data_IF_570556692829
#
_entry.id   IF_570556692829
#
_cell.length_a   1.000
_cell.length_b   1.000
_cell.length_c   1.000
_cell.angle_alpha   90.00
_cell.angle_beta   90.00
_cell.angle_gamma   90.00
#
_symmetry.space_group_name_H-M   'P 1'
#
loop_
_entity.id
_entity.type
_entity.pdbx_description
1 polymer ?
#
# COMPACT_ATOMS: atom_id res chain seq x y z
N UNK A 1 -39.68 -21.74 -56.98
CA UNK A 1 -38.52 -20.67 -56.53
C UNK A 1 -38.76 -20.21 -54.91
N UNK A 2 -37.24 -19.91 -54.42
CA UNK A 2 -36.29 -19.58 -53.31
C UNK A 2 -37.65 -19.87 -51.87
N UNK A 3 -37.87 -20.87 -51.22
CA UNK A 3 -36.87 -20.54 -49.08
C UNK A 3 -37.33 -19.23 -48.66
N UNK A 4 -37.88 -19.85 -48.09
CA UNK A 4 -37.66 -19.55 -46.48
C UNK A 4 -38.58 -19.99 -44.84
N UNK A 5 -37.68 -20.86 -44.66
CA UNK A 5 -38.48 -21.46 -42.96
C UNK A 5 -38.12 -20.28 -42.19
N UNK A 6 -39.07 -20.05 -41.62
CA UNK A 6 -39.16 -19.36 -39.90
C UNK A 6 -39.68 -19.86 -38.69
N UNK A 7 -38.55 -21.34 -38.20
CA UNK A 7 -39.15 -21.88 -37.11
C UNK A 7 -38.27 -20.85 -35.82
N UNK A 8 -39.22 -20.08 -35.26
CA UNK A 8 -38.17 -19.54 -34.34
C UNK A 8 -38.32 -20.84 -33.08
N UNK A 9 -37.26 -21.01 -32.81
CA UNK A 9 -36.23 -22.11 -31.90
C UNK A 9 -36.05 -21.19 -30.53
N UNK A 10 -36.63 -21.26 -30.24
CA UNK A 10 -36.74 -20.82 -28.57
C UNK A 10 -35.14 -21.30 -27.77
N UNK A 11 -33.90 -21.08 -27.82
CA UNK A 11 -32.81 -21.42 -26.73
C UNK A 11 -33.33 -20.96 -25.62
N UNK A 12 -33.53 -21.51 -24.88
CA UNK A 12 -33.31 -21.81 -23.38
C UNK A 12 -32.23 -22.12 -22.97
N UNK A 13 -31.44 -21.25 -22.70
CA UNK A 13 -30.07 -21.29 -22.39
C UNK A 13 -30.33 -21.51 -20.97
N UNK A 14 -30.18 -22.60 -20.41
CA UNK A 14 -29.67 -23.58 -19.38
C UNK A 14 -28.21 -22.63 -18.36
N UNK A 15 -28.56 -22.23 -17.37
CA UNK A 15 -27.05 -21.52 -16.56
C UNK A 15 -27.10 -22.73 -15.64
N UNK A 16 -26.27 -23.65 -16.72
CA UNK A 16 -25.56 -24.74 -15.53
C UNK A 16 -24.20 -24.37 -15.04
N UNK A 17 -24.87 -23.49 -14.02
CA UNK A 17 -23.44 -22.91 -12.94
C UNK A 17 -22.49 -24.28 -12.75
N UNK A 18 -21.53 -24.80 -13.16
CA UNK A 18 -21.01 -25.26 -12.64
C UNK A 18 -20.43 -25.10 -11.46
N UNK A 19 -20.77 -25.72 -9.79
CA UNK A 19 -20.02 -25.37 -8.86
C UNK A 19 -18.67 -26.25 -9.00
N UNK A 20 -17.78 -26.32 -10.01
CA UNK A 20 -16.14 -26.82 -9.61
C UNK A 20 -15.33 -25.93 -8.84
N UNK A 21 -15.31 -26.79 -7.67
CA UNK A 21 -14.17 -26.87 -6.90
C UNK A 21 -13.14 -27.55 -7.36
N UNK A 22 -12.45 -26.79 -7.94
CA UNK A 22 -11.09 -27.37 -8.46
C UNK A 22 -10.10 -26.73 -7.10
N UNK A 23 -9.69 -28.01 -6.77
CA UNK A 23 -8.58 -27.86 -6.25
C UNK A 23 -7.63 -28.34 -7.17
N UNK A 24 -6.53 -26.73 -7.13
CA UNK A 24 -5.72 -26.12 -7.62
C UNK A 24 -4.59 -26.34 -5.92
N UNK A 25 -3.63 -27.77 -6.69
CA UNK A 25 -2.54 -28.21 -5.57
C UNK A 25 -1.54 -26.88 -6.06
N UNK A 26 -1.95 -25.45 -5.24
CA UNK A 26 -0.84 -24.58 -4.71
C UNK A 26 0.29 -25.22 -3.98
N UNK A 27 1.73 -24.80 -4.37
CA UNK A 27 3.01 -25.30 -4.01
C UNK A 27 2.64 -24.73 -2.47
N UNK A 28 2.84 -25.69 -1.06
CA UNK A 28 2.80 -25.04 0.13
C UNK A 28 4.07 -24.09 -0.45
N UNK A 29 4.15 -22.55 -0.49
CA UNK A 29 5.05 -21.67 0.00
C UNK A 29 4.30 -21.16 1.17
N UNK A 30 4.69 -21.41 2.22
CA UNK A 30 4.36 -20.63 3.88
C UNK A 30 4.53 -18.96 3.14
N UNK A 31 3.09 -18.33 3.45
CA UNK A 31 2.79 -17.00 2.55
C UNK A 31 3.27 -16.07 4.21
N UNK A 32 4.28 -16.19 4.91
CA UNK A 32 4.16 -14.64 5.53
C UNK A 32 3.60 -13.75 4.99
N UNK A 33 2.70 -13.11 4.73
CA UNK A 33 2.15 -12.11 4.41
C UNK A 33 2.76 -10.75 4.16
N UNK A 34 3.95 -10.85 2.60
CA UNK A 34 4.61 -9.69 2.71
C UNK A 34 3.81 -7.93 2.69
N UNK A 35 4.38 -7.47 3.69
CA UNK A 35 4.25 -6.17 4.38
C UNK A 35 3.66 -5.39 2.64
N UNK A 36 2.31 -4.68 2.46
CA UNK A 36 2.27 -4.20 0.95
C UNK A 36 3.04 -3.10 0.70
N UNK A 37 3.64 -2.18 1.84
CA UNK A 37 4.18 -1.07 1.84
C UNK A 37 5.07 -1.25 1.03
N UNK A 38 6.30 -2.83 1.13
CA UNK A 38 6.99 -3.04 0.68
C UNK A 38 7.83 -3.59 -0.63
N UNK A 39 5.94 -4.07 -0.90
CA UNK A 39 5.95 -4.11 -3.09
C UNK A 39 7.14 -3.39 -3.40
N UNK A 40 7.51 -4.09 -4.31
CA UNK A 40 8.64 -3.50 -5.54
C UNK A 40 7.46 -3.62 -6.69
N UNK A 41 6.46 -3.67 -6.66
CA UNK A 41 4.95 -3.52 -7.51
C UNK A 41 4.86 -2.06 -7.50
N UNK A 42 4.95 -1.15 -9.16
CA UNK A 42 4.24 0.10 -8.91
C UNK A 42 2.71 -0.56 -8.95
N UNK A 43 1.80 -0.38 -8.40
CA UNK A 43 0.35 -0.92 -8.56
C UNK A 43 -0.58 0.44 -8.20
N UNK A 44 -1.26 1.31 -9.31
CA UNK A 44 -1.89 2.25 -9.37
C UNK A 44 -2.76 2.17 -7.87
N UNK A 45 -2.48 3.35 -7.18
CA UNK A 45 -2.36 3.38 -5.85
C UNK A 45 -2.51 2.72 -4.61
N UNK A 46 -1.21 2.05 -5.13
CA UNK A 46 -0.28 1.08 -4.42
C UNK A 46 0.82 1.55 -3.76
N UNK A 47 1.53 1.13 -2.99
CA UNK A 47 2.64 1.65 -2.31
C UNK A 47 3.19 2.32 -3.47
N UNK A 48 4.49 2.87 -3.19
CA UNK A 48 5.34 3.22 -4.28
C UNK A 48 6.82 3.70 -3.47
N UNK A 49 8.30 3.45 -4.03
CA UNK A 49 9.42 4.26 -3.58
C UNK A 49 9.25 5.49 -3.84
N UNK A 50 9.26 6.21 -3.02
CA UNK A 50 9.05 8.21 -3.11
C UNK A 50 10.64 8.82 -2.87
N UNK A 51 10.86 9.51 -3.68
CA UNK A 51 11.82 10.53 -2.70
C UNK A 51 12.02 11.19 -1.42
N UNK A 52 12.73 12.03 -1.04
CA UNK A 52 12.69 12.38 -0.07
C UNK A 52 12.44 14.16 -0.41
N UNK A 53 11.16 14.37 -0.65
CA UNK A 53 10.49 15.80 -0.90
C UNK A 53 10.32 16.87 0.45
N UNK A 54 10.02 18.13 -0.12
CA UNK A 54 10.23 18.98 1.21
C UNK A 54 8.79 18.58 1.84
N UNK A 55 7.74 18.05 1.09
CA UNK A 55 6.61 17.54 2.02
C UNK A 55 6.64 16.25 2.59
N UNK A 56 7.47 15.58 2.20
CA UNK A 56 7.64 14.35 2.88
C UNK A 56 8.94 14.38 4.24
N UNK A 57 9.99 15.50 4.13
CA UNK A 57 10.25 16.38 5.59
C UNK A 57 9.74 17.17 6.43
N UNK A 58 8.45 17.57 5.76
CA UNK A 58 7.11 18.33 6.43
C UNK A 58 6.77 16.86 7.69
N UNK A 59 6.17 15.87 6.94
CA UNK A 59 5.46 15.19 7.27
C UNK A 59 6.64 13.88 8.48
N UNK A 60 8.09 14.16 8.43
CA UNK A 60 8.78 13.64 9.45
C UNK A 60 8.94 14.67 10.22
N UNK A 61 9.00 16.01 10.14
CA UNK A 61 9.22 16.87 11.18
C UNK A 61 7.85 17.08 12.20
N UNK A 62 6.78 16.94 11.77
CA UNK A 62 5.44 16.98 12.89
C UNK A 62 5.41 15.75 13.10
N UNK A 63 5.71 14.17 12.77
CA UNK A 63 6.21 13.19 13.51
C UNK A 63 6.99 13.69 14.61
N UNK A 64 8.74 14.16 14.56
CA UNK A 64 9.42 14.14 15.28
C UNK A 64 9.18 15.37 16.47
N UNK A 65 8.39 16.33 15.88
CA UNK A 65 7.76 17.61 17.18
C UNK A 65 6.91 16.80 18.50
N UNK A 66 6.04 15.81 18.02
CA UNK A 66 5.64 14.80 19.26
C UNK A 66 5.91 13.62 19.67
N UNK A 67 7.61 13.22 18.92
CA UNK A 67 8.12 12.39 19.86
C UNK A 67 8.67 12.31 21.23
N UNK A 68 8.73 11.92 22.39
CA UNK A 68 9.02 12.22 23.56
C UNK A 68 10.48 11.81 23.52
N UNK A 69 11.50 11.77 22.68
CA UNK A 69 12.79 12.15 22.96
C UNK A 69 13.43 12.76 22.60
N UNK A 70 14.97 12.62 23.49
CA UNK A 70 15.89 13.76 23.22
C UNK A 70 16.73 13.56 22.17
N UNK A 71 16.58 12.18 21.44
CA UNK A 71 17.57 11.99 20.19
C UNK A 71 17.05 12.53 18.86
N UNK A 72 18.23 13.18 18.36
CA UNK A 72 17.88 13.93 17.11
C UNK A 72 17.74 12.94 16.04
N UNK A 73 17.19 13.74 14.92
CA UNK A 73 16.99 13.10 13.47
C UNK A 73 18.51 12.98 12.75
N UNK A 74 19.24 11.94 12.75
CA UNK A 74 20.17 12.24 11.73
C UNK A 74 19.73 11.57 10.31
N UNK A 75 19.39 11.36 9.86
CA UNK A 75 19.05 10.97 8.17
C UNK A 75 18.04 9.94 7.96
N UNK A 76 16.54 10.33 6.51
CA UNK A 76 15.72 9.81 6.66
C UNK A 76 16.24 8.86 5.97
N UNK A 77 16.13 7.42 5.65
CA UNK A 77 16.79 6.16 5.13
C UNK A 77 15.50 5.66 3.93
N UNK A 78 14.32 6.00 4.15
CA UNK A 78 13.29 5.12 2.80
C UNK A 78 12.10 6.45 3.02
N UNK A 79 11.32 7.19 1.98
CA UNK A 79 10.12 7.10 1.72
C UNK A 79 9.51 6.33 0.89
N UNK A 80 8.34 5.73 1.00
CA UNK A 80 7.18 5.34 0.54
C UNK A 80 5.86 6.04 -0.21
N UNK A 81 5.32 5.90 -1.18
CA UNK A 81 4.35 7.20 -0.86
C UNK A 81 2.71 6.28 -1.33
N UNK A 82 1.72 6.34 -1.23
CA UNK A 82 0.43 5.98 -2.21
C UNK A 82 -0.62 7.43 -1.60
N UNK A 83 -0.64 7.44 -3.59
CA UNK A 83 -1.76 8.85 -3.68
C UNK A 83 -2.98 7.92 -3.51
N UNK A 84 -3.88 8.99 -2.49
CA UNK A 84 -5.55 8.39 -2.08
C UNK A 84 -6.17 9.61 -2.38
N UNK A 85 -7.13 9.99 -1.74
CA UNK A 85 -7.68 11.25 -1.53
C UNK A 85 -6.77 12.66 -1.09
N UNK A 86 -5.39 12.12 -0.77
CA UNK A 86 -4.36 12.50 0.11
C UNK A 86 -3.00 12.56 -0.66
N UNK A 87 -2.24 12.26 0.25
CA UNK A 87 -1.02 11.48 0.21
C UNK A 87 -0.95 10.92 1.43
N UNK A 88 -0.10 9.67 1.34
CA UNK A 88 0.10 8.97 2.68
C UNK A 88 1.75 8.94 2.12
N UNK A 89 2.61 9.30 3.54
CA UNK A 89 4.12 8.66 3.28
C UNK A 89 4.24 7.58 4.67
N UNK A 90 4.91 6.63 4.27
CA UNK A 90 5.93 5.86 4.94
C UNK A 90 7.10 6.12 5.19
N UNK A 91 7.50 6.25 6.28
CA UNK A 91 9.20 7.02 6.49
C UNK A 91 9.58 6.31 7.28
N UNK A 92 10.78 5.87 7.05
CA UNK A 92 11.89 5.04 7.44
C UNK A 92 12.96 6.24 7.97
N UNK A 93 13.37 6.62 9.33
CA UNK A 93 14.42 7.41 9.64
C UNK A 93 15.38 6.73 10.67
N UNK A 94 16.61 7.36 10.50
CA UNK A 94 17.64 6.79 11.61
C UNK A 94 17.53 7.91 12.86
N UNK A 95 17.78 8.02 13.92
CA UNK A 95 17.93 9.18 14.78
C UNK A 95 19.75 8.63 14.90
N UNK A 96 20.42 9.84 16.01
CA UNK A 96 21.39 9.87 16.19
C UNK A 96 22.01 9.00 17.11
N UNK A 97 21.03 8.38 18.00
CA UNK A 97 21.94 7.36 18.74
C UNK A 97 21.91 6.06 18.19
N UNK A 98 21.84 6.08 16.85
CA UNK A 98 21.62 4.79 16.30
C UNK A 98 20.27 3.98 16.09
N UNK A 99 19.10 4.61 16.62
CA UNK A 99 17.91 3.76 16.61
C UNK A 99 17.43 4.26 15.26
N UNK A 100 16.73 3.26 14.64
CA UNK A 100 15.67 3.11 13.53
C UNK A 100 14.67 2.99 14.03
N UNK A 101 13.48 4.18 13.11
CA UNK A 101 12.22 4.32 13.34
C UNK A 101 11.50 4.03 12.49
N UNK A 102 10.10 4.10 11.77
CA UNK A 102 8.86 3.70 11.24
C UNK A 102 8.01 4.36 11.45
N UNK A 103 7.62 5.23 10.68
CA UNK A 103 5.60 5.91 10.86
C UNK A 103 5.22 6.18 9.45
N UNK A 104 3.80 5.78 9.65
CA UNK A 104 3.10 6.60 8.16
C UNK A 104 2.32 8.17 8.96
N UNK A 105 2.24 8.73 7.76
CA UNK A 105 2.06 9.53 8.02
C UNK A 105 0.67 10.10 6.83
N UNK A 106 -0.57 10.74 6.69
CA UNK A 106 -1.32 10.94 5.95
C UNK A 106 -1.11 12.36 5.79
N UNK A 107 -1.55 13.13 4.71
CA UNK A 107 -1.66 14.49 4.72
C UNK A 107 -2.62 14.90 3.67
N UNK A 108 -3.67 15.73 3.68
CA UNK A 108 -4.68 15.72 3.32
C UNK A 108 -4.76 16.54 2.22
N UNK A 109 -5.32 16.94 0.72
CA UNK A 109 -5.30 17.88 -0.14
C UNK A 109 -5.08 19.23 0.47
N UNK A 110 -5.69 19.46 1.81
CA UNK A 110 -5.22 20.89 2.24
C UNK A 110 -4.09 21.32 3.22
N UNK A 111 -3.45 20.03 3.15
CA UNK A 111 -2.26 20.13 4.39
C UNK A 111 -2.38 19.65 5.27
N UNK A 112 -3.35 19.34 5.98
CA UNK A 112 -3.54 18.89 7.24
C UNK A 112 -2.49 17.43 7.52
N UNK A 113 -2.15 17.27 8.70
CA UNK A 113 -1.56 16.36 8.81
C UNK A 113 -1.65 15.18 10.06
N UNK A 114 -2.06 13.92 9.76
CA UNK A 114 -2.02 12.61 10.77
C UNK A 114 -1.35 11.80 10.75
N UNK A 115 -0.63 11.03 11.92
CA UNK A 115 -0.54 9.67 11.90
C UNK A 115 -1.04 8.70 11.65
N UNK A 116 -1.00 7.85 10.86
CA UNK A 116 -2.42 6.94 10.92
C UNK A 116 -1.81 5.81 11.25
N UNK A 117 0.36 5.76 11.00
CA UNK A 117 0.42 4.76 12.16
C UNK A 117 2.02 5.82 13.03
N UNK A 118 1.43 5.39 14.45
CA UNK A 118 2.69 6.37 15.32
C UNK A 118 4.04 6.17 15.33
N UNK A 119 4.63 6.51 15.30
CA UNK A 119 6.42 6.45 15.64
C UNK A 119 6.69 4.64 16.08
N UNK A 120 7.03 4.06 15.86
CA UNK A 120 7.72 2.69 16.20
C UNK A 120 9.14 2.32 15.63
N UNK A 121 9.62 1.94 16.55
CA UNK A 121 11.09 1.62 16.44
C UNK A 121 10.98 0.23 15.74
N UNK A 122 12.19 0.07 15.02
CA UNK A 122 12.41 -0.98 13.74
C UNK A 122 12.31 -0.31 12.36
N UNK A 123 13.03 -1.26 11.71
CA UNK A 123 12.78 -1.13 10.41
C UNK A 123 10.85 -1.17 9.45
N UNK A 124 10.79 -0.27 8.56
CA UNK A 124 9.23 -0.75 8.27
C UNK A 124 9.48 -1.91 7.03
N UNK A 125 10.71 -1.91 6.44
CA UNK A 125 10.63 -3.35 5.57
C UNK A 125 11.82 -4.38 6.16
N UNK A 126 11.16 -4.99 6.51
CA UNK A 126 12.89 -6.22 7.20
C UNK A 126 13.50 -7.00 5.94
#
# INVERSE_FOLDING_TARGET
MKKTLLASLVCVVALAGCNQKEETVAPTQSQSEANPICSAENLAGGWSQGEVTPEAQQALDFVLGQMNTAAKLKEILSVRTQVMNGLNYAIEFEMDNGEVWNTIVYRSLKGDMEMTQPAQQGRLCP
#
